data_IF_881662717677
#
_entry.id   IF_881662717677
#
_cell.length_a   1.000
_cell.length_b   1.000
_cell.length_c   1.000
_cell.angle_alpha   90.00
_cell.angle_beta   90.00
_cell.angle_gamma   90.00
#
_symmetry.space_group_name_H-M   'P 1'
#
loop_
_entity.id
_entity.type
_entity.pdbx_description
1 polymer ?
#
# COMPACT_ATOMS: atom_id res chain seq x y z
N UNK A 1 6.75 3.61 -10.81
CA UNK A 1 6.71 4.96 -11.70
C UNK A 1 7.12 5.76 -12.93
N UNK A 2 8.21 6.01 -12.51
CA UNK A 2 9.22 6.48 -13.63
C UNK A 2 8.90 5.61 -14.82
N UNK A 3 9.25 4.10 -14.84
CA UNK A 3 9.39 3.55 -15.86
C UNK A 3 8.01 2.44 -16.55
N UNK A 4 6.67 2.90 -15.77
CA UNK A 4 5.51 2.16 -16.35
C UNK A 4 4.18 2.76 -15.85
N UNK A 5 4.68 4.22 -15.67
CA UNK A 5 3.37 5.46 -15.21
C UNK A 5 2.71 5.27 -13.81
N UNK A 6 2.33 6.23 -13.06
CA UNK A 6 1.68 6.07 -12.24
C UNK A 6 0.60 4.66 -11.91
N UNK A 7 -0.34 4.82 -12.72
CA UNK A 7 -1.53 3.83 -12.37
C UNK A 7 -0.86 2.11 -12.79
N UNK A 8 0.21 2.14 -13.60
CA UNK A 8 0.21 0.34 -13.71
C UNK A 8 1.56 0.35 -12.75
N UNK A 9 2.37 1.05 -12.39
CA UNK A 9 3.42 0.40 -11.18
C UNK A 9 2.95 0.72 -10.37
N UNK A 10 2.19 1.57 -9.41
CA UNK A 10 1.42 1.57 -8.44
C UNK A 10 0.37 0.38 -8.07
N UNK A 11 -0.40 -0.32 -8.99
CA UNK A 11 -1.35 -1.10 -9.28
C UNK A 11 -0.29 -2.41 -8.95
N UNK A 12 0.82 -2.48 -9.36
CA UNK A 12 1.63 -3.90 -9.43
C UNK A 12 2.29 -3.73 -7.90
N UNK A 13 2.81 -2.82 -7.29
CA UNK A 13 3.30 -2.30 -6.03
C UNK A 13 2.38 -2.61 -5.10
N UNK A 14 1.04 -2.30 -4.69
CA UNK A 14 0.03 -2.41 -4.24
C UNK A 14 -0.41 -3.77 -3.96
N UNK A 15 -0.48 -4.24 -5.53
CA UNK A 15 -1.15 -5.98 -5.52
C UNK A 15 0.09 -6.42 -4.86
N UNK A 16 1.17 -6.82 -5.04
CA UNK A 16 2.83 -7.90 -4.45
C UNK A 16 2.56 -7.15 -3.07
N UNK A 17 2.22 -5.70 -2.74
CA UNK A 17 2.32 -5.25 -1.14
C UNK A 17 1.29 -6.17 -0.44
N UNK A 18 0.13 -5.87 -0.65
CA UNK A 18 -1.42 -6.78 0.15
C UNK A 18 -1.09 -8.53 -0.41
N UNK A 19 -0.92 -8.99 -1.29
CA UNK A 19 -0.53 -10.51 -1.31
C UNK A 19 0.53 -11.19 -0.66
N UNK A 20 1.67 -10.12 -0.60
CA UNK A 20 2.47 -10.94 -0.18
C UNK A 20 3.06 -10.63 1.21
N UNK A 21 2.17 -9.48 1.88
CA UNK A 21 1.95 -8.73 3.52
C UNK A 21 1.10 -9.85 4.15
N UNK A 22 0.18 -9.81 3.33
CA UNK A 22 -0.76 -11.06 4.18
C UNK A 22 -0.26 -12.47 4.13
N UNK A 23 0.45 -13.19 2.98
CA UNK A 23 1.05 -14.28 3.25
C UNK A 23 1.91 -15.07 3.94
N UNK A 24 3.03 -13.55 3.90
CA UNK A 24 4.25 -14.13 3.88
C UNK A 24 4.51 -13.65 6.01
N UNK A 25 3.43 -13.42 6.52
CA UNK A 25 3.59 -13.42 7.80
C UNK A 25 3.32 -14.26 8.61
N UNK A 26 1.78 -14.73 8.75
CA UNK A 26 2.01 -15.84 9.32
C UNK A 26 2.86 -17.52 8.44
N UNK A 27 3.61 -17.51 7.94
CA UNK A 27 4.27 -18.47 7.19
C UNK A 27 5.73 -18.22 7.51
N UNK A 28 6.26 -17.06 7.62
CA UNK A 28 7.50 -16.48 8.93
C UNK A 28 7.62 -17.08 9.91
N UNK A 29 5.93 -16.31 10.74
CA UNK A 29 5.79 -16.71 11.87
C UNK A 29 5.58 -18.08 12.62
N UNK A 30 5.26 -18.62 11.54
CA UNK A 30 5.05 -20.47 11.35
C UNK A 30 6.49 -20.95 11.62
N UNK A 31 7.44 -20.42 10.68
CA UNK A 31 8.58 -21.22 10.81
C UNK A 31 9.81 -20.84 11.73
N UNK A 32 9.78 -19.25 12.22
CA UNK A 32 10.30 -18.85 13.67
C UNK A 32 9.78 -19.66 14.89
N UNK A 33 8.41 -19.72 14.96
CA UNK A 33 7.87 -20.10 16.10
C UNK A 33 7.05 -21.07 15.95
N UNK A 34 6.90 -22.28 15.38
CA UNK A 34 6.65 -23.90 14.90
C UNK A 34 5.53 -23.73 15.74
N UNK A 35 5.41 -23.57 16.97
CA UNK A 35 4.23 -24.10 18.13
C UNK A 35 3.37 -22.82 18.04
N UNK A 36 3.17 -22.06 17.40
CA UNK A 36 1.91 -21.17 17.31
C UNK A 36 1.15 -21.27 16.27
N UNK A 37 1.00 -22.55 15.74
CA UNK A 37 -0.03 -22.88 14.74
C UNK A 37 -0.75 -21.46 13.47
N UNK A 38 0.93 -20.88 12.94
CA UNK A 38 0.21 -19.79 12.26
C UNK A 38 -0.52 -19.64 10.53
N UNK A 39 0.08 -20.89 10.53
CA UNK A 39 -0.44 -21.01 8.78
C UNK A 39 -1.86 -21.75 9.21
N UNK A 40 -2.18 -21.94 10.25
CA UNK A 40 -3.91 -22.71 10.36
C UNK A 40 -4.92 -21.25 10.10
N UNK A 41 -3.89 -19.63 10.09
CA UNK A 41 -5.07 -18.21 10.13
C UNK A 41 -4.90 -18.34 8.51
N UNK A 42 -4.28 -18.60 7.68
CA UNK A 42 -4.32 -18.83 5.84
C UNK A 42 -5.60 -19.69 5.75
N UNK A 43 -6.20 -19.74 5.87
CA UNK A 43 -7.75 -20.27 5.77
C UNK A 43 -7.85 -20.73 4.35
N UNK A 44 -8.66 -20.87 3.44
CA UNK A 44 -9.59 -21.09 1.99
C UNK A 44 -10.09 -19.93 2.26
N UNK A 45 -10.62 -19.22 2.82
CA UNK A 45 -11.78 -18.09 2.62
C UNK A 45 -10.53 -16.60 2.67
N UNK A 46 -9.47 -16.71 3.32
CA UNK A 46 -8.12 -15.72 3.34
C UNK A 46 -7.45 -15.64 1.64
N UNK A 47 -7.07 -16.73 1.48
CA UNK A 47 -6.68 -17.40 0.09
C UNK A 47 -7.55 -16.62 -1.03
N UNK A 48 -9.02 -17.09 -1.04
CA UNK A 48 -10.06 -16.21 -1.83
C UNK A 48 -10.02 -15.02 -1.94
N UNK A 49 -9.73 -14.29 -0.70
CA UNK A 49 -9.86 -13.86 -0.43
C UNK A 49 -8.99 -12.03 -1.27
N UNK A 50 -7.25 -12.63 -0.96
CA UNK A 50 -6.74 -12.19 -1.92
C UNK A 50 -6.33 -12.42 -3.25
N UNK A 51 -6.79 -14.23 -3.30
CA UNK A 51 -7.10 -14.08 -5.19
C UNK A 51 -7.94 -12.54 -5.84
N UNK A 52 -8.69 -12.59 -4.81
CA UNK A 52 -10.00 -11.97 -5.87
C UNK A 52 -9.96 -10.40 -5.54
N UNK A 53 -8.65 -9.61 -4.35
CA UNK A 53 -8.56 -8.45 -4.36
C UNK A 53 -7.35 -8.34 -4.96
N UNK A 54 -6.22 -9.16 -5.88
CA UNK A 54 -5.48 -9.01 -6.28
C UNK A 54 -5.83 -9.03 -7.58
N UNK A 55 -7.08 -9.48 -8.19
CA UNK A 55 -7.45 -9.18 -9.71
C UNK A 55 -8.62 -8.14 -9.71
N UNK A 56 -8.47 -7.34 -8.41
CA UNK A 56 -9.46 -6.50 -8.41
C UNK A 56 -8.25 -5.11 -8.98
N UNK A 57 -7.59 -5.28 -8.15
CA UNK A 57 -6.12 -4.36 -8.57
C UNK A 57 -5.42 -4.34 -9.60
N UNK A 58 -5.40 -5.90 -10.21
CA UNK A 58 -4.78 -5.84 -11.30
C UNK A 58 -6.03 -5.37 -12.60
N UNK A 59 -7.36 -5.59 -12.31
CA UNK A 59 -8.24 -4.70 -13.22
C UNK A 59 -8.20 -3.47 -13.33
N UNK A 60 -8.17 -2.78 -12.13
CA UNK A 60 -7.50 -1.38 -12.13
C UNK A 60 -6.24 -0.73 -12.90
N UNK A 61 -5.38 -1.76 -12.47
CA UNK A 61 -4.30 -1.18 -13.03
C UNK A 61 -4.35 -1.70 -14.79
N UNK A 62 -5.08 -2.40 -14.89
CA UNK A 62 -5.21 -2.56 -16.79
C UNK A 62 -5.99 -1.24 -17.03
N UNK A 63 -7.34 -0.72 -16.21
CA UNK A 63 -7.96 0.61 -16.83
C UNK A 63 -7.02 1.63 -16.53
N UNK A 64 -5.85 1.45 -15.76
CA UNK A 64 -4.54 2.54 -15.61
C UNK A 64 -3.59 2.93 -16.81
N UNK A 65 -3.69 1.54 -17.36
CA UNK A 65 -2.85 1.29 -18.71
C UNK A 65 -3.55 1.84 -19.78
N UNK A 66 -4.83 1.54 -19.68
CA UNK A 66 -5.25 2.05 -20.85
C UNK A 66 -5.40 3.50 -21.17
N UNK A 67 -6.08 4.20 -19.59
CA UNK A 67 -5.66 5.44 -19.85
C UNK A 67 -4.55 5.88 -20.06
N UNK A 68 -3.43 5.69 -19.95
CA UNK A 68 -2.17 5.91 -20.34
C UNK A 68 -1.81 5.88 -21.93
N UNK A 69 -2.51 4.78 -22.80
CA UNK A 69 -2.59 4.38 -23.88
C UNK A 69 -3.21 5.71 -24.56
N UNK A 70 -4.34 6.64 -23.67
CA UNK A 70 -4.92 7.09 -24.87
C UNK A 70 -4.23 8.53 -25.03
N UNK A 71 -2.95 8.44 -24.28
CA UNK A 71 -2.86 10.30 -24.09
C UNK A 71 -1.74 10.33 -25.48
N UNK A 72 -1.67 11.44 -26.00
CA UNK A 72 -0.38 11.22 -26.84
C UNK A 72 0.57 11.32 -26.45
N UNK A 73 1.38 11.67 -27.73
CA UNK A 73 3.08 11.02 -27.26
C UNK A 73 3.88 11.94 -26.44
N UNK A 74 3.59 13.62 -26.91
CA UNK A 74 3.60 14.76 -25.85
C UNK A 74 3.42 14.29 -24.64
N UNK A 75 2.55 14.08 -24.26
CA UNK A 75 1.77 13.93 -22.64
C UNK A 75 2.40 12.63 -22.41
N UNK A 76 2.94 11.41 -23.08
CA UNK A 76 2.95 10.39 -22.34
C UNK A 76 4.78 10.54 -22.34
N UNK A 77 5.07 11.15 -22.66
CA UNK A 77 6.68 11.88 -22.44
C UNK A 77 6.92 12.58 -21.36
N UNK A 78 6.12 13.47 -21.14
CA UNK A 78 5.62 14.37 -19.02
C UNK A 78 5.55 13.52 -18.81
N UNK A 79 4.44 12.37 -18.68
CA UNK A 79 4.29 11.17 -17.98
C UNK A 79 5.24 10.58 -17.73
N UNK A 80 5.97 9.88 -18.15
CA UNK A 80 6.96 8.69 -18.37
C UNK A 80 8.09 8.97 -19.15
N UNK A 81 9.58 9.51 -18.33
CA UNK A 81 10.64 10.25 -18.97
C UNK A 81 11.22 8.73 -19.53
N UNK A 82 11.04 7.45 -19.06
CA UNK A 82 11.89 6.55 -19.25
C UNK A 82 11.03 5.19 -19.23
N UNK A 83 10.32 5.00 -20.51
CA UNK A 83 9.04 3.97 -20.38
C UNK A 83 10.48 2.44 -20.71
N UNK A 84 10.43 1.97 -19.57
CA UNK A 84 10.83 0.58 -19.73
C UNK A 84 10.09 -0.42 -18.74
N UNK A 85 9.19 -1.61 -19.70
CA UNK A 85 8.58 -1.98 -19.09
C UNK A 85 9.23 -3.55 -18.17
N UNK A 86 10.11 -4.35 -18.60
CA UNK A 86 10.48 -5.39 -18.23
C UNK A 86 11.22 -4.56 -16.71
N UNK A 87 11.82 -3.39 -16.83
CA UNK A 87 12.74 -2.89 -15.96
C UNK A 87 11.62 -2.34 -15.06
N UNK A 88 10.27 -1.76 -15.06
CA UNK A 88 9.53 -1.38 -14.55
C UNK A 88 8.75 -2.17 -13.64
N UNK A 89 8.58 -3.40 -14.14
CA UNK A 89 7.54 -4.57 -13.70
C UNK A 89 8.48 -5.29 -12.25
N UNK A 90 10.07 -5.36 -12.73
CA UNK A 90 11.07 -5.71 -11.43
C UNK A 90 11.02 -5.14 -10.41
N UNK A 91 11.00 -3.40 -10.55
CA UNK A 91 10.84 -2.57 -9.84
C UNK A 91 9.32 -2.64 -8.64
N UNK A 92 8.68 -1.99 -9.79
CA UNK A 92 7.35 -2.75 -8.83
C UNK A 92 7.27 -3.49 -8.09
N UNK A 93 7.69 -4.81 -8.01
CA UNK A 93 7.36 -6.24 -7.66
C UNK A 93 8.12 -6.34 -6.43
N UNK A 94 9.55 -5.49 -6.46
CA UNK A 94 9.82 -5.11 -5.82
C UNK A 94 9.89 -4.64 -4.74
N UNK A 95 8.70 -3.07 -4.84
CA UNK A 95 8.80 -2.53 -4.08
C UNK A 95 7.78 -2.85 -3.41
N UNK A 96 7.13 -3.12 -3.97
CA UNK A 96 5.54 -4.47 -3.62
C UNK A 96 6.06 -5.17 -2.41
N UNK A 97 7.05 -6.01 -2.44
CA UNK A 97 7.54 -7.16 -1.55
C UNK A 97 8.16 -6.25 -0.23
N UNK A 98 9.01 -5.24 -0.56
CA UNK A 98 9.06 -4.51 0.61
C UNK A 98 8.61 -3.67 1.45
N UNK A 99 7.58 -3.12 0.93
CA UNK A 99 5.81 -2.34 1.33
C UNK A 99 5.53 -4.29 2.20
N UNK A 100 5.28 -4.93 1.68
CA UNK A 100 4.86 -6.02 2.53
C UNK A 100 5.71 -6.69 3.92
N UNK A 101 7.17 -6.03 3.48
CA UNK A 101 7.57 -6.42 4.40
C UNK A 101 7.06 -5.60 5.72
N UNK A 102 6.95 -4.25 5.77
CA UNK A 102 5.76 -3.48 6.39
C UNK A 102 4.64 -4.43 7.58
N UNK A 103 3.95 -5.18 6.87
CA UNK A 103 3.13 -5.90 7.70
C UNK A 103 3.56 -7.07 8.49
N UNK A 104 4.60 -7.37 7.71
CA UNK A 104 5.78 -8.81 8.58
C UNK A 104 6.04 -8.39 9.87
N UNK A 105 6.63 -7.10 9.82
CA UNK A 105 7.21 -6.27 11.12
C UNK A 105 5.91 -6.09 11.96
N UNK A 106 4.82 -6.11 11.59
CA UNK A 106 3.94 -5.65 12.35
C UNK A 106 2.85 -6.99 12.87
N UNK A 107 3.03 -8.22 12.43
CA UNK A 107 2.86 -9.79 12.95
C UNK A 107 4.10 -9.61 14.11
N UNK A 108 5.33 -9.58 13.67
CA UNK A 108 6.40 -9.90 14.76
C UNK A 108 6.34 -9.09 15.69
N UNK A 109 6.01 -8.23 15.41
CA UNK A 109 5.79 -6.72 16.53
C UNK A 109 4.33 -7.20 17.69
N UNK A 110 3.78 -7.97 17.09
CA UNK A 110 2.41 -8.30 17.93
C UNK A 110 2.50 -8.68 19.41
N UNK A 111 3.73 -9.34 19.72
CA UNK A 111 4.10 -10.02 20.99
C UNK A 111 4.06 -8.55 21.63
N UNK A 112 4.68 -7.17 21.33
CA UNK A 112 4.93 -6.20 21.89
C UNK A 112 3.97 -5.44 22.64
N UNK A 113 3.35 -5.35 23.69
CA UNK A 113 2.44 -5.14 24.59
C UNK A 113 2.87 -4.35 25.45
N UNK A 114 2.17 -3.09 25.87
CA UNK A 114 2.50 -1.80 26.85
C UNK A 114 1.23 -2.12 28.35
N UNK A 115 2.25 -2.20 29.65
CA UNK A 115 1.11 -2.38 30.28
C UNK A 115 0.21 -1.78 30.85
N UNK A 116 -1.27 -2.40 31.06
CA UNK A 116 -2.36 -1.13 31.48
C UNK A 116 -3.03 -0.92 29.97
N UNK A 117 -2.42 -1.12 28.69
CA UNK A 117 -3.03 -0.20 27.60
C UNK A 117 -4.53 -1.44 27.83
N UNK A 118 -5.32 -0.41 26.69
CA UNK A 118 -6.80 -1.46 26.05
C UNK A 118 -6.49 -2.23 25.16
N UNK A 119 -6.70 -3.27 24.89
CA UNK A 119 -6.82 -4.37 23.96
C UNK A 119 -6.91 -3.68 22.33
N UNK A 120 -7.62 -2.46 22.66
CA UNK A 120 -7.91 -1.84 21.23
C UNK A 120 -6.15 -1.11 20.62
N UNK A 121 -5.57 -0.59 21.94
CA UNK A 121 -4.24 -0.68 21.35
C UNK A 121 -2.94 -1.53 20.91
N UNK A 122 -3.41 -2.78 21.47
CA UNK A 122 -2.59 -3.47 21.59
C UNK A 122 -1.40 -3.77 20.23
N UNK A 123 -1.73 -3.22 19.03
CA UNK A 123 -0.62 -3.31 17.79
C UNK A 123 -0.33 -1.81 17.52
N UNK A 124 -0.81 -0.79 18.26
CA UNK A 124 0.26 0.25 18.30
C UNK A 124 1.83 0.27 18.75
N UNK A 125 2.43 -0.32 19.96
CA UNK A 125 3.78 -0.60 19.58
C UNK A 125 4.47 -1.36 18.79
N UNK A 126 3.98 -2.00 17.78
CA UNK A 126 4.29 -2.18 16.70
C UNK A 126 4.79 -1.64 15.78
N UNK A 127 3.63 -1.00 15.23
CA UNK A 127 3.23 0.13 14.93
C UNK A 127 4.05 1.53 14.83
N UNK A 128 4.35 1.74 16.01
CA UNK A 128 5.47 2.60 16.59
C UNK A 128 7.14 2.02 15.73
N UNK A 129 7.50 0.78 16.37
CA UNK A 129 8.94 0.25 15.96
C UNK A 129 9.04 0.37 14.16
N UNK A 130 7.98 0.13 13.87
CA UNK A 130 8.13 -0.40 12.33
C UNK A 130 8.63 0.59 11.59
N UNK A 131 7.28 2.01 12.01
CA UNK A 131 7.63 2.93 11.33
C UNK A 131 8.78 3.77 11.48
N UNK A 132 9.40 3.29 12.74
CA UNK A 132 10.39 4.37 13.45
C UNK A 132 11.58 3.54 12.51
N UNK A 133 11.72 2.09 12.53
CA UNK A 133 12.50 1.36 11.38
C UNK A 133 12.76 2.30 10.11
N UNK A 134 11.24 2.43 9.98
CA UNK A 134 11.26 2.73 8.12
C UNK A 134 11.31 4.28 8.17
N UNK A 135 11.33 5.22 9.41
CA UNK A 135 12.05 6.56 9.29
C UNK A 135 13.51 7.00 9.59
N UNK A 136 14.20 5.58 10.35
CA UNK A 136 15.59 5.85 10.26
C UNK A 136 16.18 5.27 8.95
N UNK A 137 15.72 4.53 8.30
CA UNK A 137 16.33 4.29 6.89
C UNK A 137 16.17 5.13 5.82
N UNK A 138 14.58 5.84 5.77
CA UNK A 138 14.75 6.93 5.04
C UNK A 138 15.59 7.79 5.28
N UNK A 139 15.08 8.32 6.17
CA UNK A 139 16.26 9.90 6.70
C UNK A 139 17.44 9.38 6.22
N UNK A 140 18.44 7.85 6.96
CA UNK A 140 19.46 7.87 6.59
C UNK A 140 20.07 7.96 4.89
N UNK A 141 18.79 7.50 4.08
CA UNK A 141 19.10 7.89 2.83
C UNK A 141 18.95 9.12 2.28
N UNK A 142 18.19 9.50 2.35
CA UNK A 142 17.77 11.17 2.09
C UNK A 142 19.26 11.84 2.55
N UNK A 143 19.60 11.96 3.63
CA UNK A 143 21.15 12.48 4.54
C UNK A 143 21.91 12.31 3.72
N UNK A 144 22.23 10.77 3.25
CA UNK A 144 23.09 10.86 2.29
C UNK A 144 23.25 11.44 0.66
N UNK A 145 22.13 11.18 0.08
CA UNK A 145 21.44 11.61 -0.94
C UNK A 145 22.17 12.98 -0.69
N UNK A 146 21.46 13.88 -0.02
CA UNK A 146 22.01 15.70 0.19
C UNK A 146 23.07 15.61 0.31
N UNK A 147 24.22 14.77 0.98
CA UNK A 147 25.38 15.17 1.30
C UNK A 147 26.27 14.56 -0.28
N UNK A 148 25.90 13.42 -0.80
CA UNK A 148 26.39 13.13 -2.33
C UNK A 148 26.14 14.67 -3.06
N UNK A 149 25.14 14.65 -3.66
CA UNK A 149 24.23 15.45 -4.62
C UNK A 149 24.61 17.27 -3.87
N UNK A 150 25.44 17.72 -2.91
CA UNK A 150 25.08 19.22 -2.38
C UNK A 150 24.25 19.86 -2.57
N UNK A 151 23.05 18.84 -2.23
CA UNK A 151 21.22 19.74 -2.43
C UNK A 151 21.25 20.28 -0.59
N UNK A 152 22.08 20.43 0.34
CA UNK A 152 21.07 21.18 1.12
C UNK A 152 21.04 22.35 1.09
N UNK A 153 22.00 23.16 0.55
CA UNK A 153 21.65 24.77 0.18
C UNK A 153 20.39 24.85 -0.17
N UNK A 154 19.63 24.02 -1.27
CA UNK A 154 18.20 24.39 -1.88
C UNK A 154 17.04 24.52 -1.26
N UNK A 155 17.32 23.69 0.21
CA UNK A 155 16.25 23.91 1.43
C UNK A 155 16.15 25.92 2.06
N UNK A 156 17.26 25.67 1.60
CA UNK A 156 17.45 27.77 2.01
C UNK A 156 17.16 28.46 1.14
N UNK A 157 17.13 28.00 0.41
CA UNK A 157 16.71 29.15 -1.57
C UNK A 157 15.21 29.06 -1.65
N UNK A 158 14.30 28.23 -1.14
CA UNK A 158 12.79 28.36 -1.21
C UNK A 158 12.01 29.14 -1.02
N UNK A 159 11.34 30.17 -1.69
CA UNK A 159 11.04 31.07 -1.10
C UNK A 159 9.35 30.52 -0.62
N UNK A 160 9.07 29.20 -0.37
CA UNK A 160 7.94 28.73 0.01
C UNK A 160 8.37 27.41 1.28
N UNK A 161 9.53 27.57 1.89
CA UNK A 161 9.97 27.11 2.89
C UNK A 161 8.57 26.46 3.68
N UNK A 162 7.99 27.57 4.57
CA UNK A 162 6.92 27.32 5.59
C UNK A 162 5.99 26.39 4.74
N UNK A 163 5.51 26.39 4.08
CA UNK A 163 4.46 26.21 3.12
C UNK A 163 4.72 24.66 2.73
N UNK A 164 6.30 24.31 2.03
CA UNK A 164 6.68 22.90 1.93
C UNK A 164 6.47 22.23 3.36
N UNK A 165 7.23 23.01 4.04
CA UNK A 165 7.16 21.95 5.09
C UNK A 165 5.88 21.88 5.94
N UNK A 166 4.84 22.74 5.92
CA UNK A 166 3.42 22.21 6.11
C UNK A 166 2.50 21.31 5.68
N UNK A 167 2.92 21.51 4.22
CA UNK A 167 2.12 19.97 3.20
C UNK A 167 2.89 18.53 3.57
N UNK A 168 4.36 18.90 4.20
CA UNK A 168 5.60 17.38 4.25
C UNK A 168 4.77 17.02 5.90
N UNK A 169 4.61 17.64 6.41
CA UNK A 169 3.73 17.74 7.83
C UNK A 169 2.47 17.36 7.70
N UNK A 170 2.04 17.61 7.16
CA UNK A 170 0.41 17.11 6.70
C UNK A 170 0.16 16.20 5.75
N UNK A 171 1.21 15.51 4.80
CA UNK A 171 1.42 14.14 4.10
C UNK A 171 1.51 12.90 5.41
N UNK A 172 2.58 13.36 5.77
CA UNK A 172 3.29 12.59 6.88
C UNK A 172 2.20 12.06 7.91
N UNK A 173 1.08 12.95 8.36
CA UNK A 173 0.02 12.29 9.49
C UNK A 173 -0.89 12.08 8.93
N UNK A 174 -1.37 12.15 7.85
CA UNK A 174 -2.00 11.69 6.61
C UNK A 174 -1.52 10.41 6.52
N UNK A 175 -0.04 10.07 6.19
CA UNK A 175 0.35 8.60 5.80
C UNK A 175 -0.10 7.86 7.11
N UNK A 176 0.01 8.22 8.10
CA UNK A 176 0.05 7.46 9.38
C UNK A 176 -0.90 7.28 9.92
N UNK A 177 -1.93 8.46 9.97
CA UNK A 177 -3.17 8.01 10.38
C UNK A 177 -3.77 6.65 9.32
N UNK A 178 -3.56 6.01 8.60
CA UNK A 178 -3.91 4.75 8.06
C UNK A 178 -3.33 3.74 8.77
N UNK A 179 -1.83 3.22 8.96
CA UNK A 179 -1.52 2.24 10.43
C UNK A 179 -2.37 2.57 11.69
N UNK A 180 -2.42 3.98 12.18
CA UNK A 180 -3.29 4.27 13.36
C UNK A 180 -4.49 3.34 13.32
N UNK A 181 -5.00 3.79 12.26
CA UNK A 181 -6.44 3.44 11.93
C UNK A 181 -6.76 1.83 11.76
N UNK A 182 -5.45 1.03 11.12
CA UNK A 182 -5.55 -0.21 10.68
C UNK A 182 -5.11 -1.09 12.48
N UNK A 183 -4.37 -0.29 12.70
CA UNK A 183 -4.60 -0.82 14.56
C UNK A 183 -5.40 -0.95 15.61
N UNK A 184 -5.95 0.36 15.76
CA UNK A 184 -7.31 0.41 15.75
C UNK A 184 -8.61 -0.94 15.49
N UNK A 185 -8.79 -0.88 14.25
CA UNK A 185 -9.48 -1.80 13.52
C UNK A 185 -8.96 -3.50 13.94
N UNK A 186 -7.52 -3.47 13.58
CA UNK A 186 -7.29 -4.48 14.52
C UNK A 186 -7.95 -5.32 15.87
N UNK A 187 -7.52 -3.96 16.64
CA UNK A 187 -8.00 -4.40 18.15
C UNK A 187 -9.71 -4.84 18.34
N UNK A 188 -10.76 -4.08 16.94
CA UNK A 188 -11.94 -4.55 17.29
C UNK A 188 -12.07 -5.67 16.95
N UNK A 189 -11.67 -6.15 15.54
CA UNK A 189 -10.98 -7.29 14.90
C UNK A 189 -11.27 -8.54 15.65
N UNK A 190 -10.67 -7.92 17.19
CA UNK A 190 -10.32 -9.78 17.88
C UNK A 190 -10.65 -10.48 17.92
N UNK A 191 -12.24 -10.62 17.53
CA UNK A 191 -13.02 -11.81 17.23
C UNK A 191 -13.25 -12.41 16.32
N UNK A 192 -12.79 -11.85 15.40
CA UNK A 192 -12.47 -11.95 13.79
C UNK A 192 -11.78 -12.39 13.40
N UNK A 193 -10.91 -13.84 13.47
CA UNK A 193 -9.49 -14.30 12.90
C UNK A 193 -9.41 -13.72 11.88
N UNK A 194 -10.30 -14.49 10.96
CA UNK A 194 -10.22 -14.48 9.33
C UNK A 194 -10.67 -12.89 8.80
N UNK A 195 -10.64 -12.04 9.32
CA UNK A 195 -10.66 -10.52 9.14
C UNK A 195 -9.38 -9.93 10.00
N UNK A 196 -9.02 -10.31 10.53
CA UNK A 196 -7.88 -9.94 11.75
C UNK A 196 -6.71 -9.94 10.65
N UNK A 197 -6.61 -11.58 9.97
CA UNK A 197 -5.42 -11.66 9.10
C UNK A 197 -5.86 -11.49 7.98
N UNK A 198 -6.91 -11.30 6.89
CA UNK A 198 -7.01 -10.90 6.06
C UNK A 198 -7.07 -8.67 5.79
N UNK A 199 -6.87 -8.50 7.44
CA UNK A 199 -6.95 -6.71 7.71
C UNK A 199 -6.15 -6.24 6.79
N UNK A 200 -4.99 -6.22 6.49
CA UNK A 200 -3.72 -6.02 5.86
C UNK A 200 -4.14 -5.76 4.13
N UNK A 201 -5.29 -6.97 3.64
CA UNK A 201 -5.34 -6.64 2.28
C UNK A 201 -6.53 -5.65 2.46
N UNK A 202 -7.06 -5.67 3.10
CA UNK A 202 -8.46 -5.01 3.13
C UNK A 202 -7.34 -3.44 3.21
N UNK A 203 -6.72 -3.11 3.49
CA UNK A 203 -6.04 -1.56 4.29
C UNK A 203 -5.75 -1.59 2.51
N UNK A 204 -4.87 -2.45 1.54
CA UNK A 204 -4.43 -2.18 0.55
C UNK A 204 -5.26 -2.05 -0.26
N UNK A 205 -6.54 -2.48 -0.59
CA UNK A 205 -7.96 -2.52 -1.50
C UNK A 205 -8.64 -0.87 -1.11
N UNK A 206 -8.30 -0.83 0.49
CA UNK A 206 -9.21 0.77 0.36
C UNK A 206 -8.20 1.75 0.03
N UNK A 207 -7.28 1.32 -0.05
CA UNK A 207 -6.25 2.49 -0.41
C UNK A 207 -6.34 2.69 -1.93
N UNK A 208 -6.31 1.61 -2.86
CA UNK A 208 -6.69 1.80 -3.89
C UNK A 208 -8.34 2.26 -4.35
N UNK A 209 -9.23 1.31 -3.76
CA UNK A 209 -10.62 2.28 -3.52
C UNK A 209 -10.37 3.98 -3.85
N UNK A 210 -9.98 4.55 -2.49
CA UNK A 210 -10.28 6.21 -2.16
C UNK A 210 -9.05 6.41 -3.20
N UNK A 211 -8.28 6.25 -3.70
CA UNK A 211 -7.29 7.12 -4.55
C UNK A 211 -7.82 7.09 -6.03
N UNK A 212 -8.77 6.02 -6.14
CA UNK A 212 -9.51 6.09 -7.49
C UNK A 212 -10.41 6.90 -7.65
N UNK A 213 -11.26 6.73 -6.29
CA UNK A 213 -12.46 7.79 -5.79
C UNK A 213 -12.32 9.08 -6.19
N UNK A 214 -10.94 9.79 -5.68
CA UNK A 214 -10.19 11.11 -5.62
C UNK A 214 -10.06 11.22 -7.07
N UNK A 215 -9.21 10.18 -7.62
CA UNK A 215 -8.94 10.64 -9.48
C UNK A 215 -10.45 10.47 -9.68
N UNK A 216 -11.24 10.30 -9.60
CA UNK A 216 -12.96 10.43 -10.54
C UNK A 216 -13.35 12.03 -10.24
N UNK A 217 -13.40 12.31 -8.55
CA UNK A 217 -13.77 13.81 -8.11
C UNK A 217 -12.94 14.65 -9.00
N UNK A 218 -11.87 14.59 -9.07
CA UNK A 218 -10.72 15.42 -9.39
C UNK A 218 -10.88 15.46 -11.24
N UNK A 219 -11.80 14.50 -11.56
CA UNK A 219 -12.38 14.59 -13.01
C UNK A 219 -10.77 14.75 -13.94
N UNK A 220 -10.23 12.87 -13.18
CA UNK A 220 -8.77 12.75 -14.03
C UNK A 220 -9.22 11.28 -15.11
N UNK A 221 -10.38 11.42 -14.84
CA UNK A 221 -11.02 10.20 -16.03
C UNK A 221 -11.69 10.99 -17.37
N UNK A 222 -12.12 12.30 -17.19
CA UNK A 222 -12.83 12.40 -18.08
C UNK A 222 -12.25 12.80 -19.15
N UNK A 223 -12.66 12.37 -20.50
CA UNK A 223 -12.22 12.44 -21.38
C UNK A 223 -11.63 11.15 -21.98
N UNK A 224 -11.43 9.79 -20.94
CA UNK A 224 -11.37 8.57 -21.24
C UNK A 224 -12.45 7.68 -22.08
N UNK A 225 -12.03 6.88 -22.72
CA UNK A 225 -13.24 5.77 -23.55
C UNK A 225 -13.58 5.36 -22.66
N UNK A 226 -14.82 4.95 -22.92
CA UNK A 226 -16.04 4.40 -22.25
C UNK A 226 -15.68 3.12 -21.82
N UNK A 227 -14.65 1.96 -22.64
CA UNK A 227 -14.39 1.08 -22.02
C UNK A 227 -13.52 1.51 -20.79
N UNK A 228 -12.22 1.80 -20.96
CA UNK A 228 -12.14 2.62 -19.71
C UNK A 228 -12.11 3.06 -18.36
N UNK A 229 -13.71 3.77 -18.45
CA UNK A 229 -14.29 4.01 -17.15
C UNK A 229 -15.11 2.13 -16.76
N UNK A 230 -15.40 1.34 -17.71
CA UNK A 230 -16.29 0.06 -17.22
C UNK A 230 -15.12 -0.95 -16.66
N UNK A 231 -14.11 -0.89 -17.02
CA UNK A 231 -13.02 -1.15 -16.71
C UNK A 231 -12.54 -0.89 -15.10
N UNK A 232 -12.46 0.89 -15.07
CA UNK A 232 -12.21 0.98 -13.82
C UNK A 232 -13.24 0.55 -12.37
N UNK A 233 -14.64 0.71 -13.00
CA UNK A 233 -15.95 0.77 -12.65
C UNK A 233 -15.71 -1.01 -11.92
N UNK A 234 -15.45 -1.45 -12.79
CA UNK A 234 -15.68 -3.26 -12.73
C UNK A 234 -14.48 -3.46 -11.79
N UNK A 235 -13.63 -3.00 -11.59
CA UNK A 235 -12.45 -3.15 -10.91
C UNK A 235 -12.32 -2.75 -9.45
N UNK A 236 -13.09 -2.00 -9.18
CA UNK A 236 -13.86 -1.65 -8.08
C UNK A 236 -14.80 -2.13 -7.19
N UNK A 237 -15.69 -2.36 -8.21
CA UNK A 237 -16.82 -3.53 -7.54
C UNK A 237 -15.65 -4.69 -7.40
N UNK A 238 -15.42 -5.37 -7.74
CA UNK A 238 -14.20 -6.51 -7.21
C UNK A 238 -13.77 -6.35 -6.32
N UNK A 239 -13.04 -5.64 -6.18
CA UNK A 239 -11.96 -4.74 -4.99
C UNK A 239 -13.23 -4.92 -3.74
N UNK A 240 -14.35 -3.63 -3.82
CA UNK A 240 -15.26 -4.09 -2.67
C UNK A 240 -15.46 -5.33 -2.50
N UNK A 241 -16.10 -5.83 -2.89
CA UNK A 241 -16.62 -7.64 -3.05
C UNK A 241 -15.53 -8.38 -2.08
N UNK A 242 -14.27 -8.09 -2.67
CA UNK A 242 -13.15 -8.77 -2.14
C UNK A 242 -12.94 -8.66 -0.33
N UNK A 243 -13.29 -7.49 -0.18
CA UNK A 243 -13.15 -7.20 1.47
C UNK A 243 -14.12 -7.65 2.01
N UNK A 244 -15.22 -7.98 1.92
CA UNK A 244 -16.30 -8.88 2.79
C UNK A 244 -16.20 -10.17 2.53
N UNK A 245 -15.72 -11.14 1.08
CA UNK A 245 -15.57 -12.21 0.65
C UNK A 245 -15.29 -13.33 1.75
N UNK A 246 -13.99 -12.81 2.20
CA UNK A 246 -13.34 -14.06 3.79
C UNK A 246 -14.64 -14.23 4.25
N UNK A 247 -15.01 -13.19 5.16
CA UNK A 247 -16.05 -13.30 5.83
C UNK A 247 -17.62 -14.07 5.42
N UNK A 248 -17.82 -14.51 4.03
CA UNK A 248 -19.07 -14.75 4.01
C UNK A 248 -18.56 -16.01 3.39
N UNK A 249 -17.49 -16.58 3.51
CA UNK A 249 -17.04 -17.89 2.86
C UNK A 249 -16.66 -18.92 4.15
#
# INVERSE_FOLDING_TARGET
MRYLGVALGQSIALGTCAGFGTILGPVLLNIFFPGGHYLAQLTASVIIGVVVCLLGIGVIGYAGALKSRSLSDEQKREAVKDFNFPKGIVIALLAGVMSGCFNVGLEFGSAITFADSAPVYSTLPATFFVTLGGFITNAGYCLWQNVRNHTFSDYRHVGSYASNLSFCALAGLLWYSQFFGLSLGKGFLAGAPVLLTFSWCILMALNVIFSNLWGVILKEWKGTAVLTRTVLVTGLIILIVSTFLPQLL
#
